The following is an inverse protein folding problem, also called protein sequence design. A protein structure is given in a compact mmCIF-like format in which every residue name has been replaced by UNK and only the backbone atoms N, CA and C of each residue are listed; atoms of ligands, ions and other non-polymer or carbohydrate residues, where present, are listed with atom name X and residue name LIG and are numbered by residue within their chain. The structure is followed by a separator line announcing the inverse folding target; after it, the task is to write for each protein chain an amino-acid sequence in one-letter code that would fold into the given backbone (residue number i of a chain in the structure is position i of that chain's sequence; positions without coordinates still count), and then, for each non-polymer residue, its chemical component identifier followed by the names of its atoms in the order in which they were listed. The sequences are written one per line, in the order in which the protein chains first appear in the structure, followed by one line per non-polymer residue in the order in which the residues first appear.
data_IF_460623991407
#
_entry.id   IF_460623991407
#
_cell.length_a   1.000
_cell.length_b   1.000
_cell.length_c   1.000
_cell.angle_alpha   90.00
_cell.angle_beta   90.00
_cell.angle_gamma   90.00
#
_symmetry.space_group_name_H-M   'P 1'
#
loop_
_entity.id
_entity.type
_entity.pdbx_description
1 polymer ?
#
# COMPACT_ATOMS: atom_id res chain seq x y z
N UNK A 1 2.64 -21.72 6.85
CA UNK A 1 3.90 -20.74 6.88
C UNK A 1 3.53 -19.40 6.49
N UNK A 2 2.54 -19.69 5.23
CA UNK A 2 2.33 -18.58 4.78
C UNK A 2 0.74 -17.21 5.84
N UNK A 3 0.18 -18.09 6.02
CA UNK A 3 -1.22 -17.83 6.80
C UNK A 3 -0.22 -16.72 8.39
N UNK A 4 1.07 -17.23 9.11
CA UNK A 4 1.73 -16.25 9.58
C UNK A 4 2.42 -15.03 9.08
N UNK A 5 2.76 -15.63 7.71
CA UNK A 5 3.68 -13.87 7.24
C UNK A 5 2.51 -13.26 7.20
N UNK A 6 0.91 -13.51 6.88
CA UNK A 6 -0.07 -12.27 6.42
C UNK A 6 -0.34 -11.73 7.40
N UNK A 7 -0.36 -12.58 8.74
CA UNK A 7 -0.80 -12.23 9.96
C UNK A 7 0.65 -10.90 10.17
N UNK A 8 1.56 -11.65 10.24
CA UNK A 8 3.04 -10.11 10.43
C UNK A 8 3.07 -8.92 9.71
N UNK A 9 2.71 -9.57 7.95
CA UNK A 9 2.47 -7.90 7.37
C UNK A 9 1.56 -7.33 7.96
N UNK A 10 0.15 -7.76 7.99
CA UNK A 10 -0.89 -6.86 8.54
C UNK A 10 -0.68 -6.22 9.99
N UNK A 11 0.05 -7.35 10.73
CA UNK A 11 0.40 -6.51 12.12
C UNK A 11 1.29 -4.99 12.22
N UNK A 12 2.40 -5.36 10.97
CA UNK A 12 3.35 -4.00 10.66
C UNK A 12 2.46 -2.99 10.83
N UNK A 13 1.86 -3.31 8.99
CA UNK A 13 0.95 -1.91 8.85
C UNK A 13 -0.14 -1.33 9.93
N UNK A 14 -0.73 -2.25 10.51
CA UNK A 14 -1.67 -1.56 12.13
C UNK A 14 -0.94 -0.95 12.82
N UNK A 15 0.98 -1.40 13.13
CA UNK A 15 1.95 -1.14 14.01
C UNK A 15 2.20 0.59 13.61
N UNK A 16 2.52 0.75 12.27
CA UNK A 16 2.62 2.30 11.79
C UNK A 16 1.53 3.19 12.04
N UNK A 17 0.51 2.29 11.45
CA UNK A 17 -0.52 3.54 11.74
C UNK A 17 -1.38 4.15 12.70
N UNK A 18 -1.05 2.96 14.13
CA UNK A 18 -1.38 3.22 15.41
C UNK A 18 -0.58 3.75 16.12
N UNK A 19 0.59 3.87 15.71
CA UNK A 19 2.20 4.40 16.44
C UNK A 19 2.62 5.76 15.90
N UNK A 20 1.91 6.04 14.55
CA UNK A 20 1.84 7.05 13.70
C UNK A 20 3.58 7.29 13.22
N UNK A 21 4.48 5.98 13.02
CA UNK A 21 5.57 6.19 12.63
C UNK A 21 5.34 5.55 11.11
N UNK A 22 5.81 6.42 9.99
CA UNK A 22 6.25 6.31 8.63
C UNK A 22 7.17 5.30 8.21
N UNK A 23 6.97 4.31 7.66
CA UNK A 23 7.79 2.95 7.14
C UNK A 23 8.77 3.83 6.17
N UNK A 24 9.84 3.34 5.98
CA UNK A 24 10.52 3.44 4.72
C UNK A 24 10.12 2.74 3.69
N UNK A 25 10.12 3.26 2.33
CA UNK A 25 9.28 2.61 1.26
C UNK A 25 9.87 1.15 0.81
N UNK A 26 11.52 0.66 1.37
CA UNK A 26 11.96 -0.74 1.80
C UNK A 26 11.12 -1.29 2.59
N UNK A 27 10.56 -0.74 3.89
CA UNK A 27 9.97 -1.51 4.85
C UNK A 27 8.42 -1.85 4.80
N UNK A 28 8.05 -0.90 3.71
CA UNK A 28 6.52 -0.97 3.29
C UNK A 28 6.95 -2.53 2.37
N UNK A 29 7.57 -2.24 0.78
CA UNK A 29 7.45 -3.54 0.38
C UNK A 29 7.96 -4.52 0.87
N UNK A 30 8.68 -4.51 1.67
CA UNK A 30 8.34 -5.82 2.79
C UNK A 30 7.33 -6.12 3.53
N UNK A 31 6.58 -5.41 4.15
CA UNK A 31 5.29 -5.63 4.48
C UNK A 31 4.35 -6.42 3.84
N UNK A 32 4.53 -5.65 2.09
CA UNK A 32 3.06 -5.99 1.52
C UNK A 32 3.84 -7.13 0.66
N UNK A 33 4.99 -8.19 0.63
CA UNK A 33 5.63 -9.44 0.37
C UNK A 33 5.01 -10.07 1.45
N UNK A 34 4.90 -9.92 2.69
CA UNK A 34 4.26 -10.53 3.86
C UNK A 34 2.59 -10.49 3.66
N UNK A 35 1.93 -9.91 3.66
CA UNK A 35 0.77 -9.90 3.92
C UNK A 35 -0.04 -10.03 2.45
N UNK A 36 -0.20 -9.21 1.20
CA UNK A 36 -0.40 -9.47 0.28
C UNK A 36 0.40 -10.91 -1.07
N UNK A 37 1.68 -10.49 -0.45
CA UNK A 37 2.31 -11.99 -1.18
C UNK A 37 2.23 -13.41 -0.72
N UNK A 38 1.92 -13.08 0.63
CA UNK A 38 1.46 -14.59 1.46
C UNK A 38 0.31 -15.36 0.88
N UNK A 39 -0.46 -14.09 0.63
CA UNK A 39 -1.89 -15.17 0.21
C UNK A 39 -1.54 -15.86 -1.58
N UNK A 40 -0.99 -14.48 -2.08
CA UNK A 40 -0.71 -14.99 -3.44
C UNK A 40 -0.13 -16.30 -3.45
N UNK A 41 1.39 -16.69 -2.50
CA UNK A 41 1.81 -17.83 -2.63
C UNK A 41 1.49 -18.75 -2.12
N UNK A 42 0.15 -18.41 -1.22
CA UNK A 42 -0.35 -19.84 -0.47
C UNK A 42 -1.64 -20.72 -1.15
N UNK A 43 -1.85 -19.41 -2.63
CA UNK A 43 -2.55 -20.03 -3.58
C UNK A 43 -1.91 -20.93 -5.05
N UNK A 44 -0.35 -20.31 -4.89
CA UNK A 44 0.33 -21.14 -6.05
C UNK A 44 0.92 -22.70 -5.47
N UNK A 45 1.46 -22.25 -4.63
CA UNK A 45 2.03 -23.25 -3.89
C UNK A 45 1.01 -24.70 -2.89
N UNK A 46 -0.23 -24.46 -3.14
CA UNK A 46 -1.11 -25.51 -2.93
C UNK A 46 -1.51 -25.77 -4.84
N UNK A 47 -1.86 -25.44 -5.39
CA UNK A 47 -1.84 -25.36 -7.07
C UNK A 47 -0.44 -26.57 -7.20
N UNK A 48 1.03 -25.71 -6.77
CA UNK A 48 2.07 -26.86 -7.06
C UNK A 48 1.93 -27.74 -6.29
N UNK A 49 1.76 -27.94 -4.88
CA UNK A 49 1.31 -29.28 -4.12
C UNK A 49 0.92 -30.70 -5.14
N UNK A 50 0.10 -30.45 -5.98
CA UNK A 50 -0.59 -31.09 -6.80
C UNK A 50 -0.27 -30.98 -8.22
N UNK A 51 0.80 -30.56 -8.84
CA UNK A 51 1.10 -30.52 -10.03
C UNK A 51 2.54 -31.15 -10.68
N UNK A 52 2.31 -31.44 -11.58
CA UNK A 52 4.17 -31.77 -11.88
C UNK A 52 5.02 -30.70 -12.10
N UNK A 53 4.52 -30.01 -12.24
CA UNK A 53 5.52 -28.47 -12.55
C UNK A 53 6.11 -28.01 -11.42
N UNK A 54 7.15 -28.07 -11.23
CA UNK A 54 7.90 -27.85 -9.72
C UNK A 54 8.95 -26.25 -10.23
N UNK A 55 8.77 -25.21 -11.40
CA UNK A 55 9.20 -24.34 -11.57
C UNK A 55 9.00 -23.36 -10.32
N UNK A 56 10.45 -22.73 -9.93
CA UNK A 56 9.82 -22.02 -9.09
C UNK A 56 9.13 -20.52 -9.75
N UNK A 57 7.72 -20.20 -9.11
CA UNK A 57 7.21 -18.75 -9.54
C UNK A 57 6.97 -18.00 -8.32
N UNK A 58 7.98 -18.12 -7.45
CA UNK A 58 7.57 -17.48 -6.07
C UNK A 58 8.03 -16.00 -6.31
N UNK A 59 9.38 -15.60 -6.87
CA UNK A 59 9.55 -14.58 -7.72
C UNK A 59 8.74 -13.93 -8.46
N UNK A 60 8.22 -14.38 -9.55
CA UNK A 60 6.50 -13.58 -10.10
C UNK A 60 5.59 -13.10 -9.12
N UNK A 61 5.31 -14.29 -8.32
CA UNK A 61 4.39 -13.94 -7.23
C UNK A 61 4.52 -12.82 -6.50
N UNK A 62 5.48 -13.07 -5.71
CA UNK A 62 5.95 -11.81 -5.32
C UNK A 62 5.82 -10.28 -5.76
N UNK A 63 6.12 -10.25 -7.26
CA UNK A 63 6.25 -9.10 -7.63
C UNK A 63 4.64 -8.43 -8.43
N UNK A 64 3.90 -9.62 -8.44
CA UNK A 64 2.62 -10.00 -8.60
C UNK A 64 1.93 -8.60 -7.63
N UNK A 65 2.29 -9.26 -5.96
CA UNK A 65 1.39 -9.31 -5.05
C UNK A 65 2.09 -7.37 -4.36
N UNK A 66 3.09 -7.44 -4.87
CA UNK A 66 3.74 -5.83 -4.88
C UNK A 66 2.78 -4.83 -5.98
N UNK A 67 2.55 -4.99 -6.71
CA UNK A 67 1.95 -4.49 -8.33
C UNK A 67 1.13 -4.36 -8.02
N UNK A 68 0.27 -5.73 -7.43
CA UNK A 68 -1.46 -5.45 -6.88
C UNK A 68 -1.63 -4.39 -5.83
N UNK A 69 -0.59 -4.51 -4.47
CA UNK A 69 -1.34 -3.76 -3.28
C UNK A 69 -0.58 -2.01 -4.19
N UNK A 70 0.52 -1.94 -4.52
CA UNK A 70 0.91 -0.44 -4.93
C UNK A 70 -0.64 -0.07 -5.95
N UNK A 71 -0.62 -0.82 -6.79
CA UNK A 71 -2.05 0.02 -7.41
C UNK A 71 -3.20 0.04 -7.07
N UNK A 72 -3.67 -0.65 -5.77
CA UNK A 72 -4.69 -0.66 -4.77
C UNK A 72 -4.88 1.07 -4.06
N UNK A 73 -3.15 1.12 -3.68
CA UNK A 73 -3.09 2.21 -2.87
C UNK A 73 -2.84 3.58 -3.86
N UNK A 74 -2.86 3.22 -5.02
CA UNK A 74 -3.21 4.26 -6.28
C UNK A 74 -4.36 4.37 -6.19
N UNK A 75 -4.89 3.93 -6.41
CA UNK A 75 -6.43 3.54 -7.15
C UNK A 75 -7.00 4.58 -5.14
N UNK A 76 -6.77 3.65 -4.82
CA UNK A 76 -7.85 4.49 -3.63
C UNK A 76 -7.88 5.86 -2.99
N UNK A 77 -6.04 6.74 -3.98
CA UNK A 77 -6.67 8.17 -3.57
C UNK A 77 -6.94 8.97 -4.94
N UNK A 78 -6.80 8.04 -6.12
CA UNK A 78 -7.08 8.90 -7.36
C UNK A 78 -7.89 8.47 -7.93
N UNK A 79 -9.06 7.66 -8.41
CA UNK A 79 -10.11 6.68 -8.92
C UNK A 79 -11.46 7.71 -8.58
N UNK A 80 -12.17 8.29 -9.48
CA UNK A 80 -13.37 8.64 -8.87
C UNK A 80 -14.08 7.36 -9.04
N UNK A 81 -14.23 6.43 -9.77
CA UNK A 81 -14.83 5.34 -9.94
C UNK A 81 -14.57 4.33 -8.76
N UNK A 82 -13.61 4.22 -7.74
CA UNK A 82 -13.37 3.69 -7.15
C UNK A 82 -13.88 4.19 -5.66
N UNK A 83 -14.11 5.51 -6.18
CA UNK A 83 -15.00 6.30 -4.59
C UNK A 83 -16.61 6.01 -4.83
N UNK A 84 -16.74 6.03 -6.47
CA UNK A 84 -18.41 5.85 -6.12
C UNK A 84 -18.73 4.24 -5.51
N UNK A 85 -17.81 3.32 -5.58
CA UNK A 85 -17.88 1.94 -4.61
C UNK A 85 -17.40 2.00 -3.42
N UNK A 86 -16.42 2.87 -3.11
CA UNK A 86 -16.32 3.08 -1.96
C UNK A 86 -16.24 4.32 -1.35
N UNK A 87 -15.80 4.39 0.21
CA UNK A 87 -16.00 6.26 0.67
C UNK A 87 -14.68 6.86 0.25
N UNK A 88 -14.28 8.31 -0.77
CA UNK A 88 -13.19 9.43 -1.00
C UNK A 88 -12.08 9.02 -0.09
N UNK A 89 -11.08 8.51 -0.58
CA UNK A 89 -9.90 8.32 0.07
C UNK A 89 -9.71 7.64 1.33
N UNK A 90 -10.22 6.49 1.20
CA UNK A 90 -10.12 5.74 2.44
C UNK A 90 -9.12 5.39 3.17
N UNK A 91 -8.23 5.28 2.96
CA UNK A 91 -6.39 4.92 3.33
C UNK A 91 -6.11 6.47 4.33
N UNK A 92 -6.27 7.82 3.91
CA UNK A 92 -6.41 8.90 4.69
C UNK A 92 -7.23 8.68 6.10
N UNK A 93 -8.43 8.21 5.74
CA UNK A 93 -9.47 8.21 6.93
C UNK A 93 -8.97 6.92 8.13
N UNK A 94 -8.51 5.61 7.12
CA UNK A 94 -7.68 4.94 8.48
C UNK A 94 -6.71 5.47 8.82
N UNK A 95 -6.17 6.07 8.44
CA UNK A 95 -4.25 6.96 8.20
C UNK A 95 -3.13 6.04 7.86
N UNK A 96 -3.34 5.14 7.03
CA UNK A 96 -2.64 3.92 6.57
C UNK A 96 -1.69 5.01 5.95
N UNK A 97 -0.55 4.43 5.71
CA UNK A 97 0.79 4.30 5.28
C UNK A 97 0.79 3.73 4.00
N UNK A 98 0.04 4.60 2.86
CA UNK A 98 0.23 3.88 1.54
C UNK A 98 1.35 4.42 1.13
N UNK A 99 1.19 3.48 -0.60
CA UNK A 99 2.55 4.06 -1.00
C UNK A 99 2.86 4.82 -1.58
N UNK A 100 1.89 5.89 -2.10
CA UNK A 100 2.01 7.12 -2.46
C UNK A 100 2.52 8.23 -1.11
N UNK A 101 1.97 7.97 -0.65
CA UNK A 101 1.63 8.53 1.24
C UNK A 101 3.02 8.43 2.14
N UNK A 102 3.63 6.94 1.82
CA UNK A 102 4.83 7.30 2.13
C UNK A 102 6.00 7.75 1.72
N UNK A 103 6.12 7.12 0.13
CA UNK A 103 6.66 8.50 -0.68
C UNK A 103 6.49 10.24 -0.63
N UNK A 104 4.77 10.52 -0.20
CA UNK A 104 4.76 12.12 0.27
C UNK A 104 5.58 12.22 1.02
N UNK A 105 5.41 11.31 2.75
CA UNK A 105 5.92 12.01 3.54
C UNK A 105 7.10 12.06 3.64
N UNK A 106 7.56 11.29 3.15
CA UNK A 106 9.18 11.20 2.77
C UNK A 106 10.28 12.41 1.87
N UNK A 107 9.09 12.83 1.10
CA UNK A 107 9.70 13.94 -0.18
C UNK A 107 9.46 15.44 0.27
N UNK A 108 8.68 15.58 1.52
CA UNK A 108 7.47 16.41 2.24
C UNK A 108 8.74 17.38 2.84
N UNK A 109 8.35 19.15 3.05
CA UNK A 109 9.27 19.63 3.18
C UNK A 109 8.60 20.03 4.70
N UNK A 110 7.91 19.49 4.79
CA UNK A 110 7.36 19.64 6.27
C UNK A 110 6.11 18.36 6.66
N UNK A 111 5.77 18.43 8.11
CA UNK A 111 4.94 17.37 8.38
C UNK A 111 3.73 17.75 8.19
N UNK A 112 3.02 18.35 7.31
CA UNK A 112 1.43 18.47 6.73
C UNK A 112 0.77 17.32 6.90
N UNK A 113 1.24 17.19 5.88
CA UNK A 113 0.64 15.25 5.06
C UNK A 113 0.60 14.05 6.53
N UNK A 114 1.79 14.35 7.34
CA UNK A 114 1.82 13.08 8.32
C UNK A 114 0.87 13.45 9.18
N UNK A 115 0.84 14.96 9.82
CA UNK A 115 -0.11 15.30 10.82
C UNK A 115 -1.57 15.13 10.30
N UNK A 116 -2.19 15.26 9.16
CA UNK A 116 -3.46 15.02 8.50
C UNK A 116 -3.56 13.97 8.79
N UNK A 117 -2.66 12.86 8.25
CA UNK A 117 -2.66 11.29 8.63
C UNK A 117 -3.01 11.18 9.81
N UNK A 118 -2.86 11.64 10.95
CA UNK A 118 -2.59 11.30 12.35
C UNK A 118 -4.14 11.74 12.74
N UNK A 119 -4.93 12.84 12.07
CA UNK A 119 -6.41 13.15 12.51
C UNK A 119 -7.56 12.52 11.82
N UNK A 120 -6.94 10.83 10.50
CA UNK A 120 -7.76 10.43 10.31
C UNK A 120 -8.99 10.99 9.85
N UNK A 121 -9.09 12.15 8.87
CA UNK A 121 -9.93 13.00 8.69
C UNK A 121 -11.45 12.18 7.36
N UNK A 122 -12.41 12.41 7.97
CA UNK A 122 -13.84 12.01 7.36
C UNK A 122 -13.99 13.38 6.36
N UNK A 123 -13.60 14.20 6.47
CA UNK A 123 -13.84 15.63 5.84
C UNK A 123 -13.37 15.50 4.42
N UNK A 124 -14.20 15.97 3.25
CA UNK A 124 -13.43 15.33 2.18
C UNK A 124 -12.48 16.95 1.44
N UNK A 125 -12.67 18.28 1.79
CA UNK A 125 -11.46 18.95 1.61
C UNK A 125 -10.76 18.54 2.25
N UNK A 126 -10.64 18.36 3.60
CA UNK A 126 -9.16 18.19 3.91
C UNK A 126 -8.30 16.95 3.17
N UNK A 127 -9.03 15.57 2.90
CA UNK A 127 -8.81 15.05 2.15
C UNK A 127 -7.91 15.40 0.68
N UNK A 128 -8.76 16.09 0.13
CA UNK A 128 -8.47 16.97 -1.28
C UNK A 128 -7.18 17.29 -1.16
N UNK A 129 -6.87 18.44 -0.09
CA UNK A 129 -5.76 19.17 0.17
C UNK A 129 -4.46 17.96 0.75
N UNK A 130 -5.16 17.01 1.17
CA UNK A 130 -4.20 15.62 1.60
C UNK A 130 -3.29 15.12 0.16
N UNK A 131 -4.44 15.15 -0.80
CA UNK A 131 -4.18 14.79 -2.30
C UNK A 131 -2.90 15.79 -3.32
N UNK A 132 -3.96 16.98 -2.93
CA UNK A 132 -2.48 18.45 -3.18
C UNK A 132 -1.28 18.12 -2.76
N UNK A 133 -1.06 17.87 -1.95
CA UNK A 133 0.28 17.65 -1.14
C UNK A 133 1.16 16.17 -1.62
N UNK A 134 0.32 15.68 -1.88
CA UNK A 134 0.82 14.26 -2.13
C UNK A 134 1.07 15.00 -4.05
N UNK A 135 0.55 15.51 -4.62
CA UNK A 135 0.55 15.73 -5.90
C UNK A 135 1.92 16.97 -6.00
N UNK A 136 1.99 17.71 -5.45
CA UNK A 136 3.15 18.59 -5.12
C UNK A 136 4.44 18.01 -4.58
N UNK A 137 4.54 16.88 -4.14
CA UNK A 137 5.18 16.25 -4.32
C UNK A 137 5.87 14.86 -4.98
N UNK A 138 5.30 15.22 -6.65
CA UNK A 138 5.34 14.25 -7.32
C UNK A 138 4.85 12.52 -7.36
N UNK A 139 4.16 12.37 -6.10
CA UNK A 139 3.82 11.07 -5.51
C UNK A 139 3.32 10.14 -6.03
N UNK A 140 1.90 10.83 -6.80
CA UNK A 140 1.16 10.06 -7.89
C UNK A 140 2.15 9.40 -9.29
N UNK A 141 3.20 10.83 -9.47
CA UNK A 141 4.02 10.60 -10.78
C UNK A 141 4.96 9.06 -10.46
N UNK A 142 5.34 9.56 -9.31
CA UNK A 142 6.87 8.12 -8.64
C UNK A 142 5.81 6.64 -8.64
N UNK A 143 4.85 6.93 -8.41
CA UNK A 143 4.01 5.55 -7.94
C UNK A 143 3.43 5.25 -9.40
N UNK A 144 3.20 5.55 -10.35
CA UNK A 144 3.23 5.33 -12.08
C UNK A 144 3.99 4.76 -12.63
N UNK A 145 5.36 5.52 -12.31
CA UNK A 145 6.85 4.94 -12.80
C UNK A 145 6.70 3.76 -12.23
N UNK A 146 7.17 3.34 -10.81
CA UNK A 146 7.22 2.54 -10.20
C UNK A 146 6.15 1.24 -10.17
N UNK A 147 4.72 1.11 -10.92
CA UNK A 147 4.06 0.21 -11.44
C UNK A 147 4.34 -0.01 -13.23
N UNK A 148 5.38 0.96 -13.64
CA UNK A 148 5.64 0.30 -14.95
C UNK A 148 6.41 -1.08 -15.21
N UNK A 149 6.50 -1.97 -16.01
CA UNK A 149 6.97 -3.74 -16.38
C UNK A 149 8.52 -2.87 -16.97
#
# INVERSE_FOLDING_TARGET
REMLNLHKGQGLDIYWRDSNICPSEQDYCHMVQQKTGGLFRLSVLLMQSFSTNKSDFIPLVNDLGLFYQVLDDLLNLQSDEYHTNKSYCEDLTEGKYSFPIVHAISNAKDNALANILRQRPTDNDVKRFAVELMEQTGSFAYTKSFLKP
#
